data_IF_827874515545
#
_entry.id   IF_827874515545
#
_cell.length_a   1.000
_cell.length_b   1.000
_cell.length_c   1.000
_cell.angle_alpha   90.00
_cell.angle_beta   90.00
_cell.angle_gamma   90.00
#
_symmetry.space_group_name_H-M   'P 1'
#
loop_
_entity.id
_entity.type
_entity.pdbx_description
1 polymer ?
#
# COMPACT_ATOMS: atom_id res chain seq x y z
N UNK A 1 -11.32 -32.79 -3.84
CA UNK A 1 -11.74 -31.44 -5.27
C UNK A 1 -11.70 -30.27 -4.50
N UNK A 2 -11.25 -29.48 -5.11
CA UNK A 2 -11.25 -27.96 -4.96
C UNK A 2 -12.55 -26.77 -5.07
N UNK A 3 -14.17 -27.56 -5.58
CA UNK A 3 -14.81 -26.57 -5.38
C UNK A 3 -15.64 -25.91 -4.72
N UNK A 4 -16.22 -25.17 -4.87
CA UNK A 4 -16.36 -23.90 -3.71
C UNK A 4 -17.86 -24.62 -3.55
N UNK A 5 -18.04 -24.57 -2.13
CA UNK A 5 -19.00 -25.38 -1.37
C UNK A 5 -19.75 -24.35 -0.93
N UNK A 6 -19.08 -22.88 -0.19
CA UNK A 6 -19.57 -22.28 0.95
C UNK A 6 -18.89 -21.34 1.01
N UNK A 7 -19.54 -19.96 0.90
CA UNK A 7 -18.99 -18.25 0.75
C UNK A 7 -19.72 -17.63 1.77
N UNK A 8 -19.54 -17.18 3.12
CA UNK A 8 -19.62 -16.29 3.93
C UNK A 8 -19.07 -15.01 3.98
N UNK A 9 -19.95 -13.76 3.68
CA UNK A 9 -19.54 -12.44 3.68
C UNK A 9 -20.19 -11.90 5.08
N UNK A 10 -19.53 -11.15 6.27
CA UNK A 10 -19.80 -10.40 7.17
C UNK A 10 -19.56 -9.07 7.44
N UNK A 11 -20.25 -7.72 7.87
CA UNK A 11 -18.69 -6.83 8.41
C UNK A 11 -18.41 -6.93 9.54
N UNK A 12 -17.28 -6.44 9.44
CA UNK A 12 -16.17 -6.27 10.45
C UNK A 12 -15.96 -4.40 10.78
N UNK A 13 -14.92 -4.71 11.43
CA UNK A 13 -14.15 -3.09 11.94
C UNK A 13 -12.85 -3.29 11.15
N UNK A 14 -13.03 -2.03 10.63
CA UNK A 14 -11.41 -1.67 9.99
C UNK A 14 -10.86 -0.52 11.48
N UNK A 15 -9.17 -0.60 11.68
CA UNK A 15 -8.23 0.00 12.39
C UNK A 15 -9.35 1.17 12.69
N UNK A 16 -9.64 2.17 11.98
CA UNK A 16 -10.44 3.33 12.32
C UNK A 16 -11.96 2.90 12.70
N UNK A 17 -12.43 1.75 13.34
CA UNK A 17 -13.77 1.89 13.57
C UNK A 17 -14.77 1.84 12.44
N UNK A 18 -14.37 2.01 11.35
CA UNK A 18 -15.36 2.12 10.15
C UNK A 18 -15.50 0.61 9.62
N UNK A 19 -16.59 -0.18 9.50
CA UNK A 19 -17.38 -1.11 8.72
C UNK A 19 -16.75 -1.39 7.45
N UNK A 20 -15.92 -2.48 7.51
CA UNK A 20 -15.52 -3.53 6.29
C UNK A 20 -15.95 -4.52 6.13
N UNK A 21 -15.92 -5.48 4.92
CA UNK A 21 -15.53 -6.84 4.41
C UNK A 21 -15.68 -7.47 5.02
N UNK A 22 -15.56 -8.63 5.71
CA UNK A 22 -14.62 -10.07 5.74
C UNK A 22 -15.72 -11.25 5.00
N UNK A 23 -15.29 -11.87 4.25
CA UNK A 23 -15.49 -13.36 3.38
C UNK A 23 -15.01 -14.57 4.05
N UNK A 24 -15.60 -15.81 4.16
CA UNK A 24 -15.02 -17.14 4.55
C UNK A 24 -15.24 -17.70 3.11
N UNK A 25 -14.78 -18.57 2.70
CA UNK A 25 -14.46 -19.50 1.62
C UNK A 25 -14.47 -21.03 2.20
N UNK A 26 -14.87 -21.50 2.09
CA UNK A 26 -15.01 -23.18 2.01
C UNK A 26 -14.89 -24.35 0.96
N UNK A 27 -13.90 -25.05 0.52
CA UNK A 27 -13.87 -25.75 -0.65
C UNK A 27 -15.10 -27.52 -0.05
N UNK A 28 -14.94 -28.02 -1.32
CA UNK A 28 -15.41 -29.54 -0.70
C UNK A 28 -13.97 -30.67 -0.11
N UNK A 29 -13.13 -30.37 -0.08
CA UNK A 29 -12.26 -31.02 0.45
C UNK A 29 -12.04 -30.29 1.98
N UNK A 30 -12.75 -29.37 2.68
CA UNK A 30 -12.89 -28.77 3.81
C UNK A 30 -11.59 -27.99 3.96
N UNK A 31 -11.35 -27.21 3.23
CA UNK A 31 -9.42 -26.20 2.72
C UNK A 31 -11.21 -24.79 3.14
N UNK A 32 -9.84 -23.95 3.77
CA UNK A 32 -10.83 -22.85 4.06
C UNK A 32 -9.81 -21.05 3.86
N UNK A 33 -10.43 -20.27 3.27
CA UNK A 33 -9.84 -18.82 3.37
C UNK A 33 -10.48 -17.99 3.83
N UNK A 34 -10.07 -17.04 4.62
CA UNK A 34 -10.81 -16.04 5.15
C UNK A 34 -9.74 -14.89 4.90
N UNK A 35 -10.13 -13.23 3.86
CA UNK A 35 -9.86 -12.31 3.51
C UNK A 35 -10.79 -11.12 4.62
N UNK A 36 -10.25 -10.35 4.63
CA UNK A 36 -10.61 -8.85 5.04
C UNK A 36 -10.40 -7.91 4.43
N UNK A 37 -10.89 -6.72 3.90
CA UNK A 37 -10.78 -5.67 3.09
C UNK A 37 -10.69 -4.97 3.61
N UNK A 38 -9.51 -4.30 3.11
CA UNK A 38 -8.79 -2.69 3.81
C UNK A 38 -9.77 -1.67 2.86
N UNK A 39 -9.42 -0.32 3.48
CA UNK A 39 -10.30 0.58 3.05
C UNK A 39 -9.75 2.05 3.64
N UNK A 40 -9.54 2.86 2.23
CA UNK A 40 -9.31 4.34 2.22
C UNK A 40 -9.35 4.97 2.82
N UNK A 41 -8.36 6.64 3.32
CA UNK A 41 -9.07 7.56 4.12
C UNK A 41 -9.19 8.33 2.74
N UNK A 42 -8.08 8.68 2.00
CA UNK A 42 -8.13 9.24 0.60
C UNK A 42 -8.32 8.33 -0.28
N UNK A 43 -9.12 8.84 -1.33
CA UNK A 43 -9.32 7.93 -2.66
C UNK A 43 -9.44 8.42 -3.54
N UNK A 44 -8.55 7.97 -4.98
CA UNK A 44 -8.10 8.52 -5.86
C UNK A 44 -9.28 8.34 -6.88
N UNK A 45 -9.73 9.76 -7.36
CA UNK A 45 -11.31 9.92 -8.40
C UNK A 45 -11.41 8.38 -9.80
N UNK A 46 -9.90 7.58 -9.95
CA UNK A 46 -10.25 6.53 -10.79
C UNK A 46 -10.07 4.98 -10.14
N UNK A 47 -10.45 5.51 -9.05
CA UNK A 47 -10.23 3.69 -7.98
C UNK A 47 -11.39 2.64 -8.42
N UNK A 48 -11.48 1.71 -8.10
CA UNK A 48 -12.62 0.99 -8.27
C UNK A 48 -13.98 1.17 -6.67
N UNK A 49 -15.04 1.09 -7.33
CA UNK A 49 -16.05 1.96 -6.03
C UNK A 49 -16.15 0.37 -4.73
N UNK A 50 -15.57 1.25 -3.70
CA UNK A 50 -15.93 0.84 -2.51
C UNK A 50 -17.49 0.45 -1.80
N UNK A 51 -18.46 0.18 -2.10
CA UNK A 51 -19.64 0.03 -2.03
C UNK A 51 -19.96 -0.25 -0.44
N UNK A 52 -20.56 1.55 -0.12
CA UNK A 52 -21.31 1.85 0.99
C UNK A 52 -22.93 2.27 0.97
N UNK A 53 -23.56 1.70 2.04
CA UNK A 53 -24.65 1.80 2.54
C UNK A 53 -25.69 2.98 2.22
N UNK A 54 -24.53 3.70 2.25
CA UNK A 54 -25.33 5.62 2.60
C UNK A 54 -26.02 5.24 3.83
N UNK A 55 -26.94 6.35 4.05
CA UNK A 55 -28.07 6.82 5.02
C UNK A 55 -27.38 6.93 6.44
N UNK A 56 -28.32 6.93 7.36
CA UNK A 56 -27.58 7.28 8.72
C UNK A 56 -26.79 6.16 9.56
N UNK A 57 -27.32 5.17 9.43
CA UNK A 57 -26.25 3.77 10.10
C UNK A 57 -24.97 3.78 9.37
N UNK A 58 -23.49 3.85 10.64
CA UNK A 58 -22.75 4.29 10.47
C UNK A 58 -22.39 4.87 9.74
N UNK A 59 -22.64 6.52 10.12
CA UNK A 59 -22.48 7.94 9.38
C UNK A 59 -22.68 7.53 7.60
N UNK A 60 -22.95 6.27 7.41
CA UNK A 60 -23.04 6.29 5.80
C UNK A 60 -22.53 5.15 5.07
N UNK A 61 -21.66 4.45 6.16
CA UNK A 61 -20.12 3.89 6.03
C UNK A 61 -20.48 2.01 5.98
N UNK A 62 -21.69 1.69 6.07
CA UNK A 62 -21.95 0.26 6.39
C UNK A 62 -21.95 -0.16 4.92
N UNK A 63 -21.23 -1.43 5.41
CA UNK A 63 -21.33 -2.46 4.15
C UNK A 63 -22.19 -3.67 3.95
N UNK A 64 -23.10 -3.19 4.26
CA UNK A 64 -24.43 -4.80 4.13
C UNK A 64 -24.82 -4.64 3.07
N UNK A 65 -24.38 -4.12 2.11
CA UNK A 65 -25.28 -4.17 0.79
C UNK A 65 -23.74 -4.62 -0.18
N UNK A 66 -22.57 -4.56 0.31
CA UNK A 66 -21.59 -5.51 -0.13
C UNK A 66 -21.43 -6.80 0.46
N UNK A 67 -21.97 -7.12 1.68
CA UNK A 67 -22.20 -8.63 2.13
C UNK A 67 -23.56 -9.07 1.79
N UNK A 68 -24.58 -8.50 1.25
CA UNK A 68 -25.48 -8.80 0.82
C UNK A 68 -25.19 -9.49 -0.61
N UNK A 69 -24.09 -8.72 -1.44
CA UNK A 69 -23.90 -9.58 -2.67
C UNK A 69 -23.29 -10.62 -2.81
N UNK A 70 -22.06 -10.42 -1.68
CA UNK A 70 -21.31 -12.06 -1.47
C UNK A 70 -21.83 -12.94 -1.08
N UNK A 71 -23.01 -13.15 -0.04
CA UNK A 71 -23.63 -13.96 0.13
C UNK A 71 -24.62 -14.61 -0.74
N UNK A 72 -25.34 -13.61 -1.54
CA UNK A 72 -26.22 -14.10 -2.85
C UNK A 72 -25.96 -14.18 -3.62
N UNK A 73 -25.78 -13.02 -4.68
CA UNK A 73 -25.50 -12.81 -6.36
C UNK A 73 -24.02 -13.59 -6.18
N UNK A 74 -23.35 -13.27 -5.49
CA UNK A 74 -21.73 -13.83 -5.90
C UNK A 74 -21.67 -15.33 -6.05
N UNK A 75 -22.08 -15.48 -4.67
CA UNK A 75 -22.08 -16.87 -4.28
C UNK A 75 -22.78 -17.85 -5.14
N UNK A 76 -23.90 -17.29 -5.57
CA UNK A 76 -24.77 -18.04 -6.73
C UNK A 76 -24.23 -18.82 -7.76
N UNK A 77 -23.42 -17.62 -8.29
CA UNK A 77 -22.27 -17.12 -9.75
C UNK A 77 -21.47 -18.17 -9.93
N UNK A 78 -20.38 -18.56 -8.33
CA UNK A 78 -19.14 -19.21 -8.67
C UNK A 78 -19.17 -20.37 -7.50
N UNK A 79 -20.25 -20.69 -6.63
CA UNK A 79 -20.65 -22.01 -6.40
C UNK A 79 -20.41 -23.29 -7.03
N UNK A 80 -19.79 -24.04 -6.97
CA UNK A 80 -19.62 -24.99 -7.67
C UNK A 80 -17.85 -24.91 -8.43
N UNK A 81 -17.46 -23.67 -9.14
CA UNK A 81 -16.32 -23.57 -9.20
C UNK A 81 -14.91 -23.80 -8.84
N UNK A 82 -14.10 -24.26 -9.42
CA UNK A 82 -12.64 -24.86 -9.03
C UNK A 82 -12.18 -23.75 -8.51
N UNK A 83 -11.86 -23.85 -7.51
CA UNK A 83 -11.01 -22.72 -6.45
C UNK A 83 -9.46 -22.45 -6.99
N UNK A 84 -8.49 -23.69 -7.08
CA UNK A 84 -7.23 -23.40 -8.42
C UNK A 84 -7.89 -22.13 -9.91
N UNK A 85 -8.71 -21.78 -10.76
CA UNK A 85 -8.93 -21.35 -11.44
C UNK A 85 -9.23 -19.33 -11.09
N UNK A 86 -8.28 -19.02 -10.35
CA UNK A 86 -8.62 -17.77 -9.53
C UNK A 86 -8.83 -16.74 -11.36
N UNK A 87 -8.16 -17.12 -12.36
CA UNK A 87 -8.84 -16.37 -13.12
C UNK A 87 -10.13 -15.85 -13.75
N UNK A 88 -10.67 -17.15 -13.33
CA UNK A 88 -12.11 -17.44 -14.25
C UNK A 88 -13.24 -17.15 -13.08
N UNK A 89 -12.47 -17.43 -11.65
CA UNK A 89 -13.65 -16.76 -10.55
C UNK A 89 -13.86 -15.08 -10.76
N UNK A 90 -12.64 -14.96 -10.58
CA UNK A 90 -12.14 -12.78 -10.78
C UNK A 90 -13.38 -12.34 -11.95
N UNK A 91 -12.95 -12.75 -13.03
CA UNK A 91 -13.43 -13.03 -14.44
C UNK A 91 -15.24 -12.67 -14.28
N UNK A 92 -15.53 -14.22 -13.63
CA UNK A 92 -17.31 -13.85 -13.56
C UNK A 92 -17.72 -13.33 -12.64
N UNK A 93 -17.01 -12.74 -11.73
CA UNK A 93 -17.51 -11.82 -10.41
C UNK A 93 -17.38 -10.37 -11.32
N UNK A 94 -16.36 -10.23 -12.36
CA UNK A 94 -16.21 -8.54 -12.93
C UNK A 94 -17.33 -8.92 -13.82
N UNK A 95 -17.67 -9.50 -14.78
CA UNK A 95 -18.99 -9.85 -15.34
C UNK A 95 -19.89 -9.46 -15.30
N UNK A 96 -20.20 -10.17 -13.94
CA UNK A 96 -21.73 -10.45 -13.37
C UNK A 96 -21.92 -8.49 -12.51
N UNK A 97 -20.69 -8.03 -12.18
CA UNK A 97 -20.83 -6.87 -11.80
C UNK A 97 -21.54 -5.58 -13.23
N UNK A 98 -20.82 -5.96 -13.87
CA UNK A 98 -20.76 -5.62 -16.09
C UNK A 98 -20.55 -3.69 -15.75
N UNK A 99 -20.00 -3.39 -14.61
CA UNK A 99 -19.67 -1.94 -14.85
C UNK A 99 -18.27 -2.28 -14.45
N UNK A 100 -17.65 -0.92 -15.30
CA UNK A 100 -16.35 -0.44 -15.88
C UNK A 100 -15.37 -0.35 -13.97
N UNK A 101 -15.86 -0.44 -12.99
CA UNK A 101 -15.25 0.38 -11.89
C UNK A 101 -15.82 -0.47 -10.75
N UNK A 102 -16.50 -1.43 -10.86
CA UNK A 102 -17.53 -2.12 -10.08
C UNK A 102 -18.24 -1.79 -9.15
N UNK A 103 -19.00 -0.72 -9.94
CA UNK A 103 -20.19 -0.03 -8.82
C UNK A 103 -21.22 -0.89 -8.08
N UNK A 104 -21.62 -1.62 -9.07
CA UNK A 104 -22.74 -1.92 -8.55
C UNK A 104 -22.89 -3.64 -7.45
N UNK A 105 -22.04 -4.35 -7.35
CA UNK A 105 -21.36 -5.19 -6.23
C UNK A 105 -20.91 -5.02 -5.36
N UNK A 106 -19.62 -3.96 -5.74
CA UNK A 106 -18.66 -3.43 -4.91
C UNK A 106 -17.23 -3.74 -5.05
N UNK A 107 -16.57 -2.99 -5.24
CA UNK A 107 -14.93 -3.82 -5.29
C UNK A 107 -14.55 -4.23 -3.98
N UNK A 108 -15.00 -3.78 -2.61
CA UNK A 108 -15.00 -4.62 -1.17
C UNK A 108 -15.23 -5.65 -1.36
N UNK A 109 -16.61 -6.12 -2.18
CA UNK A 109 -17.22 -7.48 -2.25
C UNK A 109 -16.73 -8.27 -2.64
N UNK A 110 -16.08 -7.75 -4.35
CA UNK A 110 -15.72 -8.66 -4.98
C UNK A 110 -14.06 -9.32 -4.35
N UNK A 111 -13.40 -7.94 -4.09
CA UNK A 111 -11.47 -8.36 -3.81
C UNK A 111 -12.35 -9.22 -2.33
N UNK A 112 -12.60 -9.21 -1.44
CA UNK A 112 -13.01 -10.18 -0.55
C UNK A 112 -12.75 -12.05 -0.91
N UNK A 113 -13.82 -11.76 -1.65
CA UNK A 113 -14.12 -13.38 -1.87
C UNK A 113 -12.77 -13.81 -3.04
N UNK A 114 -12.40 -12.93 -3.57
CA UNK A 114 -10.99 -13.42 -4.63
C UNK A 114 -9.52 -13.62 -3.36
N UNK A 115 -9.60 -12.83 -2.76
CA UNK A 115 -8.58 -13.21 -1.91
C UNK A 115 -8.93 -14.45 -0.85
N UNK A 116 -10.18 -14.64 -0.62
CA UNK A 116 -10.65 -15.81 0.22
C UNK A 116 -10.48 -16.93 0.08
N UNK A 117 -11.01 -17.18 -1.78
CA UNK A 117 -10.62 -18.46 -2.29
C UNK A 117 -9.29 -18.57 -2.96
N UNK A 118 -8.34 -17.36 -2.95
CA UNK A 118 -6.98 -17.87 -3.46
C UNK A 118 -6.38 -18.68 -1.93
N UNK A 119 -7.41 -17.84 -0.91
CA UNK A 119 -6.23 -18.82 0.51
C UNK A 119 -6.78 -20.26 0.50
N UNK A 120 -8.11 -20.23 0.22
CA UNK A 120 -8.26 -21.58 0.36
C UNK A 120 -8.10 -22.30 -0.30
N UNK A 121 -7.52 -22.55 -2.00
CA UNK A 121 -7.17 -23.06 -2.98
C UNK A 121 -5.77 -23.37 -2.83
N UNK A 122 -4.83 -22.47 -1.80
CA UNK A 122 -3.67 -22.24 -1.08
C UNK A 122 -3.70 -23.54 -0.17
N UNK A 123 -4.47 -23.40 0.76
CA UNK A 123 -4.59 -24.54 2.07
C UNK A 123 -5.09 -26.32 1.18
N UNK A 124 -5.65 -26.01 0.32
CA UNK A 124 -5.78 -26.83 -0.43
C UNK A 124 -4.88 -27.41 -0.95
N UNK A 125 -4.17 -27.17 -1.57
CA UNK A 125 -2.73 -27.12 -2.25
C UNK A 125 -1.60 -27.73 -1.14
N UNK A 126 -2.17 -27.39 0.25
CA UNK A 126 -1.08 -27.54 1.68
C UNK A 126 0.30 -27.16 1.30
N UNK A 127 -0.03 -25.66 0.49
CA UNK A 127 1.05 -24.27 0.33
C UNK A 127 0.48 -23.38 0.95
N UNK A 128 1.73 -22.22 1.79
CA UNK A 128 1.48 -21.28 2.32
C UNK A 128 0.67 -20.06 0.68
N UNK A 129 0.36 -18.88 1.26
CA UNK A 129 -0.47 -18.09 0.24
C UNK A 129 0.91 -17.43 -0.73
N UNK A 130 1.95 -17.16 -0.24
CA UNK A 130 2.94 -16.57 -1.27
C UNK A 130 3.30 -17.60 -2.10
N UNK A 131 2.93 -19.09 -1.65
CA UNK A 131 4.34 -19.86 -2.28
C UNK A 131 3.56 -20.33 -3.79
N UNK A 132 1.50 -20.16 -3.30
CA UNK A 132 0.88 -20.59 -4.13
C UNK A 132 0.50 -19.60 -5.46
N UNK A 133 0.71 -18.41 -5.09
CA UNK A 133 0.35 -17.16 -5.54
C UNK A 133 2.11 -16.99 -6.59
N UNK A 134 2.56 -17.30 -5.75
CA UNK A 134 4.32 -16.65 -6.68
C UNK A 134 4.96 -18.09 -7.02
N UNK A 135 4.09 -19.19 -6.68
CA UNK A 135 5.33 -20.29 -7.23
C UNK A 135 6.60 -20.69 -6.26
N UNK A 136 7.42 -21.81 -6.75
CA UNK A 136 8.89 -21.90 -6.92
C UNK A 136 9.62 -20.68 -6.71
N UNK A 137 9.58 -19.71 -7.33
CA UNK A 137 10.36 -18.30 -7.27
C UNK A 137 9.85 -17.37 -6.27
N UNK A 138 9.32 -17.23 -5.58
CA UNK A 138 8.59 -16.70 -4.62
C UNK A 138 9.76 -16.61 -3.10
N UNK A 139 10.62 -15.43 -2.94
CA UNK A 139 11.57 -16.25 -1.89
C UNK A 139 12.55 -14.37 -1.17
N UNK A 140 11.60 -13.58 -2.59
CA UNK A 140 12.54 -12.12 -2.21
C UNK A 140 11.36 -11.70 -1.22
N UNK A 141 12.04 -10.88 0.12
CA UNK A 141 11.50 -10.21 1.29
C UNK A 141 11.78 -9.22 0.50
N UNK A 142 10.45 -8.10 1.07
CA UNK A 142 10.66 -7.07 0.58
C UNK A 142 11.27 -5.77 1.59
N UNK A 143 12.29 -4.92 1.30
CA UNK A 143 12.40 -3.45 2.10
C UNK A 143 11.24 -2.80 2.36
N UNK A 144 11.06 -2.62 3.84
CA UNK A 144 9.85 -1.65 4.30
C UNK A 144 9.61 -0.09 4.37
N UNK A 145 9.06 0.28 3.67
CA UNK A 145 8.93 1.72 3.72
C UNK A 145 7.92 1.99 4.75
N UNK A 146 8.53 2.14 5.87
CA UNK A 146 8.14 2.69 7.14
C UNK A 146 7.61 3.86 7.52
N UNK A 147 6.82 4.62 7.58
CA UNK A 147 5.86 5.64 7.89
C UNK A 147 6.01 6.08 9.24
N UNK A 148 6.82 7.08 9.88
CA UNK A 148 7.14 7.17 10.82
C UNK A 148 6.62 8.79 11.46
N UNK A 149 6.77 9.77 10.77
CA UNK A 149 5.79 11.29 10.48
C UNK A 149 4.82 10.75 9.88
N UNK A 150 3.47 11.41 10.53
CA UNK A 150 2.26 11.68 9.52
C UNK A 150 2.04 13.31 9.39
N UNK A 151 1.83 13.29 8.43
CA UNK A 151 1.08 14.80 7.89
C UNK A 151 -0.07 14.80 7.16
N UNK A 152 -0.30 16.18 6.70
CA UNK A 152 -1.64 15.97 5.37
C UNK A 152 -3.16 15.46 5.71
N UNK A 153 -3.63 14.85 5.54
CA UNK A 153 -4.72 14.49 5.77
C UNK A 153 -4.92 13.17 7.13
N UNK A 154 -3.43 12.60 7.11
CA UNK A 154 -3.25 11.27 8.07
C UNK A 154 -3.17 11.91 9.65
N UNK A 155 -2.94 13.54 9.43
CA UNK A 155 -2.44 13.96 10.88
C UNK A 155 -3.55 15.09 10.55
N UNK A 156 -3.61 15.73 12.31
CA UNK A 156 -4.32 16.96 12.58
C UNK A 156 -3.02 17.73 13.02
N UNK A 157 -1.72 18.27 12.33
CA UNK A 157 -1.29 19.19 12.10
C UNK A 157 -0.58 19.96 10.70
N UNK A 158 -0.11 20.73 10.81
CA UNK A 158 0.30 21.59 10.05
C UNK A 158 1.25 21.39 8.70
N UNK A 159 1.70 20.18 9.03
CA UNK A 159 2.36 19.61 7.84
C UNK A 159 1.76 19.40 6.34
N UNK A 160 2.40 19.64 5.27
CA UNK A 160 1.37 19.27 3.86
C UNK A 160 1.56 17.95 3.51
N UNK A 161 2.96 17.43 3.67
CA UNK A 161 3.08 16.24 3.10
C UNK A 161 2.84 14.80 4.01
N UNK A 162 1.41 13.86 3.38
CA UNK A 162 1.25 12.85 3.96
C UNK A 162 1.80 12.01 4.58
N UNK A 163 2.98 11.53 4.23
CA UNK A 163 4.06 10.35 4.93
C UNK A 163 5.40 10.74 4.57
N UNK A 164 6.19 10.62 5.58
CA UNK A 164 7.50 10.79 5.80
C UNK A 164 8.06 8.66 6.25
N UNK A 165 9.07 8.07 5.23
CA UNK A 165 9.20 6.78 5.44
C UNK A 165 10.70 6.63 5.43
N UNK A 166 11.24 5.78 6.47
CA UNK A 166 12.42 5.25 6.43
C UNK A 166 12.12 3.79 5.97
N UNK A 167 13.34 3.64 4.67
CA UNK A 167 13.45 2.26 4.17
C UNK A 167 15.29 1.65 4.98
N UNK A 168 15.01 0.93 5.66
CA UNK A 168 16.24 0.03 6.38
C UNK A 168 16.82 -0.85 5.06
N UNK A 169 17.16 0.14 4.49
CA UNK A 169 18.11 -0.94 2.96
C UNK A 169 19.29 -1.76 3.42
N UNK A 170 19.87 -1.49 4.56
CA UNK A 170 21.09 -1.88 4.79
C UNK A 170 21.31 -3.03 5.60
N UNK A 171 19.99 -3.58 6.18
CA UNK A 171 19.49 -4.64 6.56
C UNK A 171 19.85 -6.07 6.04
N UNK A 172 20.50 -6.95 6.36
CA UNK A 172 20.56 -8.01 6.31
C UNK A 172 19.59 -8.92 6.03
N UNK A 173 18.14 -9.21 6.70
CA UNK A 173 17.00 -9.83 6.64
C UNK A 173 15.61 -8.58 6.94
N UNK A 174 14.63 -9.39 6.44
CA UNK A 174 13.20 -8.54 7.18
C UNK A 174 13.67 -8.34 8.74
N UNK A 175 13.79 -9.53 9.16
CA UNK A 175 13.46 -9.04 10.97
C UNK A 175 14.82 -7.87 11.16
N UNK A 176 15.85 -8.19 11.05
CA UNK A 176 16.89 -6.70 10.88
C UNK A 176 16.26 -5.78 10.52
N UNK A 177 15.80 -5.66 8.99
CA UNK A 177 15.01 -4.16 8.67
C UNK A 177 13.63 -3.78 10.14
N UNK A 178 13.61 -4.73 10.68
CA UNK A 178 11.92 -4.18 11.31
C UNK A 178 12.54 -4.38 12.83
N UNK A 179 13.46 -4.33 13.21
CA UNK A 179 14.56 -4.32 14.67
C UNK A 179 14.90 -2.47 13.96
N UNK A 180 15.78 -2.54 13.10
CA UNK A 180 16.13 -1.07 12.70
C UNK A 180 15.62 0.22 12.41
N UNK A 181 14.43 -0.35 12.02
CA UNK A 181 13.09 0.37 12.08
C UNK A 181 12.39 0.85 13.67
N UNK A 182 12.47 -0.35 14.81
CA UNK A 182 11.87 0.60 15.64
C UNK A 182 12.75 0.95 16.35
N UNK A 183 14.28 0.61 16.56
CA UNK A 183 15.28 1.72 17.30
C UNK A 183 15.24 2.84 16.73
N UNK A 184 15.15 2.94 15.39
CA UNK A 184 14.68 4.59 15.03
C UNK A 184 13.45 5.04 15.42
N UNK A 185 12.32 4.25 15.37
CA UNK A 185 10.99 4.62 15.60
C UNK A 185 11.07 5.17 17.09
N UNK A 186 11.69 4.44 18.04
CA UNK A 186 11.85 4.76 19.41
C UNK A 186 12.69 6.06 19.92
N UNK A 187 13.74 6.13 18.98
CA UNK A 187 14.78 7.18 18.81
C UNK A 187 13.98 8.46 18.62
N UNK A 188 13.00 8.68 17.56
CA UNK A 188 11.94 9.80 17.09
C UNK A 188 11.30 10.40 17.99
N UNK A 189 10.92 9.22 18.84
CA UNK A 189 9.79 9.45 19.76
C UNK A 189 10.62 10.07 20.94
N UNK A 190 11.77 9.90 21.23
CA UNK A 190 12.48 10.49 22.77
C UNK A 190 12.57 11.62 21.87
N UNK A 191 13.17 11.81 20.83
CA UNK A 191 13.28 13.33 20.18
C UNK A 191 12.94 14.37 20.50
N UNK A 192 11.40 13.73 19.64
CA UNK A 192 9.99 14.81 19.44
C UNK A 192 9.77 14.98 20.97
N UNK A 193 9.94 14.10 21.84
CA UNK A 193 9.24 14.70 23.38
C UNK A 193 10.25 15.64 23.45
N UNK A 194 11.43 15.48 23.89
CA UNK A 194 12.57 16.08 24.32
C UNK A 194 12.64 17.97 23.73
N UNK A 195 12.32 17.95 22.68
CA UNK A 195 11.79 18.95 21.70
C UNK A 195 10.31 19.66 22.30
N UNK A 196 9.24 19.17 23.39
CA UNK A 196 8.26 18.91 23.37
C UNK A 196 7.26 18.95 22.39
N UNK A 197 7.25 18.55 21.29
CA UNK A 197 6.81 17.62 20.17
C UNK A 197 5.95 16.95 21.03
N UNK A 198 4.40 16.64 20.51
CA UNK A 198 3.43 15.34 20.41
C UNK A 198 3.81 14.15 20.11
N UNK A 199 3.74 12.96 20.99
CA UNK A 199 4.13 11.76 19.89
C UNK A 199 3.23 10.57 20.16
N UNK A 200 1.77 11.22 20.16
CA UNK A 200 0.59 10.23 19.43
C UNK A 200 0.74 9.91 17.86
N UNK A 201 0.14 8.93 17.59
CA UNK A 201 0.67 8.15 16.26
C UNK A 201 -1.09 8.75 15.44
N UNK A 202 -0.90 8.80 14.17
CA UNK A 202 -1.67 8.21 13.07
C UNK A 202 -1.89 7.11 13.00
N UNK A 203 -3.24 7.13 12.24
CA UNK A 203 -3.94 6.02 11.93
C UNK A 203 -3.01 4.66 11.21
N UNK A 204 -1.63 5.72 10.57
CA UNK A 204 -0.83 4.45 10.22
C UNK A 204 0.65 4.14 11.56
N UNK A 205 0.42 4.48 12.35
CA UNK A 205 1.04 4.40 13.41
C UNK A 205 2.42 5.03 13.48
N UNK A 206 2.81 5.92 12.52
CA UNK A 206 3.89 6.99 12.72
C UNK A 206 3.29 8.34 13.74
N UNK A 207 4.25 8.99 14.13
CA UNK A 207 3.95 10.41 15.11
C UNK A 207 3.24 11.51 14.43
N UNK A 208 2.50 12.10 14.94
CA UNK A 208 1.54 13.33 14.61
C UNK A 208 2.13 14.61 15.13
N UNK A 209 3.43 14.97 15.27
CA UNK A 209 3.82 15.95 16.01
C UNK A 209 3.58 17.34 15.27
N UNK A 210 3.66 18.45 15.49
CA UNK A 210 3.23 19.54 14.95
C UNK A 210 4.60 20.30 14.86
N UNK A 211 5.27 20.45 13.31
CA UNK A 211 6.10 20.64 12.76
C UNK A 211 5.63 21.78 11.66
N UNK A 212 6.62 22.60 11.22
CA UNK A 212 6.59 23.78 10.44
C UNK A 212 6.30 23.46 9.27
N UNK A 213 7.44 22.35 8.68
CA UNK A 213 7.95 22.47 7.44
C UNK A 213 7.81 20.80 7.23
N UNK A 214 8.05 20.03 5.71
CA UNK A 214 8.58 18.81 5.34
C UNK A 214 10.12 18.86 5.90
N UNK A 215 10.76 19.59 5.45
CA UNK A 215 12.14 20.46 6.05
C UNK A 215 12.72 19.65 7.53
N UNK A 216 11.55 20.53 8.41
CA UNK A 216 12.03 19.94 9.68
C UNK A 216 11.32 18.59 10.45
N UNK A 217 10.73 18.07 9.56
CA UNK A 217 10.49 16.67 9.84
C UNK A 217 11.60 15.95 9.34
N UNK A 218 12.38 16.05 8.16
CA UNK A 218 13.57 15.06 7.43
C UNK A 218 14.62 15.59 8.69
N UNK A 219 14.82 16.66 9.50
CA UNK A 219 16.18 16.58 10.30
C UNK A 219 15.29 15.96 11.52
N UNK A 220 14.34 15.98 12.08
CA UNK A 220 14.37 14.85 13.10
C UNK A 220 14.42 13.70 12.95
N UNK A 221 14.05 12.88 11.37
CA UNK A 221 14.27 11.66 11.16
C UNK A 221 15.80 11.49 10.83
N UNK A 222 16.34 12.11 9.88
CA UNK A 222 17.93 12.37 10.23
C UNK A 222 18.76 11.87 11.05
N UNK A 223 18.28 13.27 12.47
CA UNK A 223 19.31 13.56 13.73
C UNK A 223 18.84 11.71 14.17
N UNK A 224 17.86 11.30 14.15
CA UNK A 224 17.28 10.12 15.43
C UNK A 224 17.80 8.99 14.31
N UNK A 225 18.13 8.92 12.92
CA UNK A 225 18.76 7.35 12.35
C UNK A 225 19.97 7.08 12.82
N UNK A 226 20.98 8.76 12.74
CA UNK A 226 22.18 8.96 13.40
C UNK A 226 22.12 9.16 15.10
N UNK A 227 21.30 9.16 15.96
CA UNK A 227 21.61 8.84 17.12
C UNK A 227 20.78 7.31 17.73
N UNK A 228 20.66 6.72 16.77
CA UNK A 228 19.88 5.19 16.63
C UNK A 228 21.36 4.32 16.70
N UNK A 229 22.24 4.99 16.16
CA UNK A 229 23.68 4.23 15.36
C UNK A 229 23.95 4.15 14.19
N UNK A 230 22.76 4.28 13.38
CA UNK A 230 22.63 4.19 12.02
C UNK A 230 23.04 5.37 10.87
N UNK A 231 23.35 4.99 10.00
CA UNK A 231 24.09 5.77 8.95
C UNK A 231 22.96 6.03 7.71
N UNK A 232 22.66 7.80 7.93
CA UNK A 232 21.80 8.06 6.46
C UNK A 232 22.36 8.12 4.97
N UNK A 233 21.65 7.00 4.59
CA UNK A 233 21.90 7.35 2.99
C UNK A 233 23.02 5.84 2.64
N UNK A 234 22.81 5.09 4.23
CA UNK A 234 23.85 3.67 3.93
C UNK A 234 23.18 2.81 4.47
N UNK A 235 22.68 2.84 5.66
CA UNK A 235 21.42 1.77 6.28
C UNK A 235 20.65 2.27 6.07
N UNK A 236 20.00 3.27 6.45
CA UNK A 236 18.77 3.51 6.19
C UNK A 236 18.40 4.92 5.29
N UNK A 237 17.83 4.64 4.27
CA UNK A 237 17.09 6.11 3.80
C UNK A 237 15.78 6.38 3.68
N UNK A 238 15.36 7.57 3.50
CA UNK A 238 13.69 8.18 3.78
C UNK A 238 13.05 7.61 2.12
N UNK A 239 11.91 8.16 2.02
CA UNK A 239 11.23 7.67 1.27
C UNK A 239 9.57 9.00 1.70
N UNK A 240 9.20 9.82 0.56
CA UNK A 240 7.84 11.02 0.84
C UNK A 240 7.01 10.26 0.28
N UNK A 241 5.91 10.88 0.59
CA UNK A 241 4.16 10.49 0.24
C UNK A 241 3.95 12.31 0.53
N UNK A 242 4.16 12.35 -0.43
CA UNK A 242 3.44 13.96 -1.09
C UNK A 242 1.81 14.18 -1.16
N UNK A 243 0.97 12.53 -1.41
CA UNK A 243 -0.26 13.02 -1.66
C UNK A 243 -0.49 14.39 -2.18
N UNK A 244 -0.11 14.63 -3.38
CA UNK A 244 0.17 16.22 -4.40
C UNK A 244 -1.58 16.92 -4.35
N UNK A 245 -2.24 15.50 -4.87
CA UNK A 245 -3.51 16.00 -4.55
C UNK A 245 -4.54 16.97 -4.14
N UNK A 246 -4.22 16.04 -2.81
CA UNK A 246 -4.50 17.13 -1.71
C UNK A 246 -4.92 18.37 -1.47
N UNK A 247 -3.58 19.37 -2.26
CA UNK A 247 -3.22 20.56 -2.19
C UNK A 247 -3.05 20.96 -3.41
N UNK A 248 -3.30 20.49 -4.59
CA UNK A 248 -3.53 20.61 -6.02
C UNK A 248 -4.41 21.07 -6.45
N UNK A 249 -3.98 22.55 -6.29
CA UNK A 249 -5.93 23.49 -6.70
C UNK A 249 -5.39 24.78 -7.58
N UNK A 250 -6.14 25.17 -8.79
CA UNK A 250 -6.29 26.04 -9.90
C UNK A 250 -4.90 26.12 -10.65
N UNK A 251 -4.19 24.52 -11.17
CA UNK A 251 -3.07 24.54 -12.00
C UNK A 251 -1.78 24.91 -10.76
N UNK A 252 -1.79 24.84 -9.49
CA UNK A 252 -0.72 25.21 -8.65
C UNK A 252 -0.91 24.08 -7.04
N UNK A 253 -0.07 24.15 -6.67
CA UNK A 253 0.62 23.31 -5.00
C UNK A 253 0.76 24.36 -3.98
N UNK A 254 -0.43 24.08 -3.50
CA UNK A 254 -0.78 25.22 -2.50
C UNK A 254 -0.39 24.36 -1.00
N UNK A 255 0.81 24.79 -0.26
CA UNK A 255 1.14 24.35 1.22
C UNK A 255 0.49 25.51 1.99
N UNK A 256 -0.53 24.51 2.35
CA UNK A 256 -1.33 25.73 3.56
C UNK A 256 -0.39 25.25 5.10
N UNK A 257 0.41 24.48 5.27
CA UNK A 257 1.13 24.65 6.50
C UNK A 257 2.24 25.39 6.68
N UNK A 258 2.97 25.55 5.29
CA UNK A 258 4.31 26.45 4.93
C UNK A 258 3.63 28.04 4.36
N UNK A 259 2.50 28.33 4.08
CA UNK A 259 2.04 29.41 3.95
C UNK A 259 2.66 29.61 2.31
N UNK A 260 3.09 28.75 1.51
CA UNK A 260 3.46 28.90 0.04
C UNK A 260 2.65 28.17 -0.90
N UNK A 261 2.70 28.84 -2.35
CA UNK A 261 2.19 28.35 -3.19
C UNK A 261 3.43 28.07 -4.42
N UNK A 262 2.80 27.03 -4.68
CA UNK A 262 3.88 26.66 -6.50
C UNK A 262 3.85 26.36 -7.24
N UNK A 263 4.05 26.67 -8.32
CA UNK A 263 4.02 26.74 -9.90
C UNK A 263 4.06 24.83 -10.14
N UNK A 264 3.75 24.59 -11.07
CA UNK A 264 4.37 23.26 -11.59
C UNK A 264 5.97 22.59 -11.19
N UNK A 265 6.06 23.85 -12.13
CA UNK A 265 8.04 24.16 -12.28
C UNK A 265 8.47 23.55 -11.41
N UNK A 266 8.03 25.32 -10.00
CA UNK A 266 8.62 25.19 -8.57
C UNK A 266 8.43 24.13 -7.92
N UNK A 267 7.27 23.10 -7.99
CA UNK A 267 6.90 21.84 -7.31
C UNK A 267 7.92 20.60 -7.83
N UNK A 268 8.25 21.12 -9.10
CA UNK A 268 9.60 20.16 -9.55
C UNK A 268 10.67 20.37 -8.80
N UNK A 269 11.03 21.61 -9.22
CA UNK A 269 12.05 22.34 -8.14
C UNK A 269 12.33 21.92 -6.61
N UNK A 270 11.33 21.76 -5.87
CA UNK A 270 11.57 21.58 -4.72
C UNK A 270 11.55 20.24 -4.30
N UNK A 271 10.72 19.34 -4.81
CA UNK A 271 10.99 17.78 -4.95
C UNK A 271 12.92 17.42 -5.43
N UNK A 272 12.98 17.79 -6.12
CA UNK A 272 14.39 17.88 -6.75
C UNK A 272 15.72 18.31 -5.49
N UNK A 273 15.28 19.34 -4.62
CA UNK A 273 15.96 20.26 -4.00
C UNK A 273 15.76 19.35 -2.53
N UNK A 274 14.73 18.55 -2.45
CA UNK A 274 14.63 17.67 -1.37
C UNK A 274 15.60 16.47 -1.17
N UNK A 275 15.43 16.15 -2.71
CA UNK A 275 16.26 14.68 -2.91
C UNK A 275 17.47 14.84 -2.54
N UNK A 276 17.76 16.01 -3.15
CA UNK A 276 19.40 16.33 -3.42
C UNK A 276 19.96 16.48 -1.76
N UNK A 277 19.27 17.37 -1.07
CA UNK A 277 20.09 17.67 0.76
C UNK A 277 19.41 16.58 1.39
N UNK A 278 18.74 15.59 1.04
CA UNK A 278 18.33 14.46 2.10
C UNK A 278 18.34 12.76 1.21
N UNK A 279 18.69 11.86 1.83
CA UNK A 279 19.05 10.14 1.63
C UNK A 279 17.60 9.65 1.20
N UNK A 280 16.60 10.58 0.17
CA UNK A 280 15.23 10.71 -0.34
C UNK A 280 15.53 9.46 -1.56
N UNK A 281 15.25 8.61 -1.62
CA UNK A 281 15.07 7.73 -2.83
C UNK A 281 13.85 7.05 -3.37
N UNK A 282 12.67 7.39 -2.91
CA UNK A 282 11.31 7.34 -3.23
C UNK A 282 10.92 8.36 -3.20
N UNK A 283 9.66 8.81 -3.87
CA UNK A 283 8.95 10.10 -3.54
C UNK A 283 7.34 9.39 -4.30
N UNK A 284 6.52 9.33 -3.35
CA UNK A 284 5.22 8.68 -3.82
C UNK A 284 4.17 10.04 -4.28
N UNK A 285 3.29 10.08 -5.03
CA UNK A 285 2.39 11.04 -5.56
C UNK A 285 2.55 13.03 -5.45
N UNK A 286 4.24 12.54 -6.03
CA UNK A 286 4.82 14.10 -6.00
C UNK A 286 4.01 15.02 -6.43
N UNK A 287 3.41 15.01 -7.62
CA UNK A 287 2.44 15.26 -8.68
C UNK A 287 1.32 15.03 -8.26
N UNK A 288 0.09 16.12 -8.23
CA UNK A 288 -1.37 15.90 -8.98
C UNK A 288 -1.58 14.40 -9.61
N UNK A 289 -2.99 13.51 -9.66
CA UNK A 289 -3.03 12.64 -10.11
C UNK A 289 -3.70 12.55 -11.58
N UNK A 290 -4.52 13.81 -12.23
CA UNK A 290 -4.20 14.17 -13.58
C UNK A 290 -2.79 15.11 -13.89
N UNK A 291 -2.22 15.77 -13.16
CA UNK A 291 -1.23 16.47 -14.00
C UNK A 291 0.00 15.66 -14.52
N UNK A 292 -0.79 15.02 -15.88
CA UNK A 292 0.45 14.35 -16.42
C UNK A 292 1.47 15.51 -17.02
N UNK A 293 1.60 16.10 -17.38
CA UNK A 293 2.42 17.20 -17.65
C UNK A 293 3.81 17.64 -16.27
N UNK A 294 3.27 17.77 -15.43
CA UNK A 294 4.06 17.70 -14.02
C UNK A 294 4.80 16.32 -13.42
N UNK A 295 3.80 15.35 -13.82
CA UNK A 295 4.61 14.29 -13.52
C UNK A 295 5.87 13.42 -14.43
N UNK A 296 5.87 14.19 -15.98
CA UNK A 296 6.42 14.11 -16.83
C UNK A 296 8.08 14.91 -16.54
N UNK A 297 7.73 16.32 -16.33
CA UNK A 297 8.85 16.74 -15.83
C UNK A 297 8.65 16.66 -14.82
N UNK A 298 9.00 15.71 -14.06
CA UNK A 298 9.22 15.35 -12.50
C UNK A 298 10.42 14.17 -12.48
N UNK A 299 9.71 13.28 -13.72
CA UNK A 299 10.28 11.77 -14.02
C UNK A 299 11.54 12.52 -14.71
N UNK A 300 11.85 13.24 -15.48
CA UNK A 300 12.56 13.99 -15.91
C UNK A 300 13.49 14.56 -15.54
N UNK A 301 13.28 15.12 -14.23
CA UNK A 301 14.14 15.78 -13.68
C UNK A 301 14.86 14.95 -12.52
N UNK A 302 14.50 14.06 -11.67
CA UNK A 302 14.74 13.27 -10.67
C UNK A 302 14.71 11.85 -11.14
N UNK A 303 13.57 10.83 -11.94
CA UNK A 303 13.41 9.93 -12.15
C UNK A 303 14.59 8.95 -12.19
N UNK A 304 15.71 9.32 -12.83
CA UNK A 304 17.36 8.51 -13.00
C UNK A 304 17.35 7.86 -12.05
N UNK A 305 17.62 8.96 -10.54
CA UNK A 305 18.01 8.93 -9.40
C UNK A 305 17.13 8.30 -8.11
N UNK A 306 15.92 8.80 -8.48
CA UNK A 306 14.76 8.85 -7.71
C UNK A 306 13.80 7.58 -8.17
N UNK A 307 13.35 6.82 -7.68
CA UNK A 307 11.74 6.38 -7.41
C UNK A 307 10.49 7.09 -7.09
N UNK A 308 9.62 7.15 -8.46
CA UNK A 308 8.70 8.49 -8.62
C UNK A 308 7.55 6.83 -8.91
N UNK A 309 6.89 7.23 -7.22
CA UNK A 309 5.60 5.97 -7.42
C UNK A 309 4.29 6.92 -7.80
N UNK A 310 3.37 6.06 -8.74
CA UNK A 310 2.10 6.85 -9.19
C UNK A 310 1.55 5.81 -8.15
N UNK A 311 0.44 6.19 -6.86
CA UNK A 311 -0.55 5.61 -6.60
C UNK A 311 -2.07 6.54 -6.95
N UNK A 312 -2.30 7.73 -6.52
CA UNK A 312 -3.66 8.13 -7.27
C UNK A 312 -3.62 8.25 -8.51
N UNK A 313 -1.92 8.03 -9.63
CA UNK A 313 -2.02 8.53 -10.91
C UNK A 313 -1.90 7.20 -11.65
N UNK A 314 -2.00 6.01 -10.76
CA UNK A 314 -2.39 4.64 -11.75
C UNK A 314 -3.42 3.78 -11.20
N UNK A 315 -3.56 4.08 -9.61
CA UNK A 315 -4.91 3.23 -9.26
C UNK A 315 -4.55 1.90 -8.90
N UNK A 316 -3.32 1.36 -8.92
CA UNK A 316 -3.39 -0.25 -9.09
C UNK A 316 -4.25 -0.77 -10.50
N UNK A 317 -4.42 0.14 -11.70
CA UNK A 317 -5.03 0.09 -13.24
C UNK A 317 -4.03 -0.12 -14.12
N UNK A 318 -3.88 -1.57 -14.53
CA UNK A 318 -3.15 -2.04 -16.05
C UNK A 318 -3.11 -0.74 -16.62
N UNK A 319 -4.52 -0.40 -17.22
CA UNK A 319 -4.70 1.00 -18.54
C UNK A 319 -4.00 1.89 -17.66
N UNK A 320 -4.12 2.87 -17.05
CA UNK A 320 -3.76 3.93 -16.67
C UNK A 320 -1.93 3.41 -16.56
N UNK A 321 -1.90 2.72 -16.09
CA UNK A 321 -0.25 2.74 -15.59
C UNK A 321 0.13 2.49 -17.44
N UNK A 322 -0.09 1.46 -18.06
CA UNK A 322 0.03 1.68 -19.43
C UNK A 322 0.11 2.75 -20.23
N UNK A 323 -0.49 3.98 -19.70
CA UNK A 323 -0.50 5.63 -20.48
C UNK A 323 0.50 6.26 -19.88
N UNK A 324 1.32 6.04 -18.79
CA UNK A 324 2.47 6.22 -17.77
C UNK A 324 3.43 5.82 -18.65
N UNK A 325 3.37 4.44 -19.06
CA UNK A 325 4.73 3.53 -19.32
C UNK A 325 5.13 4.38 -20.98
N UNK A 326 4.09 4.43 -21.30
CA UNK A 326 3.75 5.16 -22.76
C UNK A 326 4.21 6.62 -22.87
N UNK A 327 4.01 7.48 -21.80
CA UNK A 327 4.25 8.49 -21.54
C UNK A 327 5.99 8.83 -21.11
N UNK A 328 6.44 7.76 -20.55
CA UNK A 328 7.55 8.17 -19.84
C UNK A 328 6.83 8.23 -18.61
N UNK A 329 6.60 8.42 -17.68
CA UNK A 329 5.65 9.40 -16.95
C UNK A 329 6.00 8.34 -15.21
N UNK A 330 6.52 8.67 -14.13
CA UNK A 330 6.65 8.12 -13.27
C UNK A 330 8.05 6.49 -13.71
N UNK A 331 7.89 5.94 -12.66
CA UNK A 331 9.00 4.64 -12.87
C UNK A 331 8.41 3.67 -11.69
N UNK A 332 7.59 3.55 -11.08
CA UNK A 332 7.09 2.60 -10.34
C UNK A 332 5.19 3.06 -9.98
N UNK A 333 4.95 2.02 -9.72
CA UNK A 333 3.26 1.55 -9.03
C UNK A 333 3.37 1.54 -7.80
N UNK A 334 2.72 2.05 -7.12
CA UNK A 334 2.21 1.73 -5.56
C UNK A 334 0.57 0.48 -5.95
N UNK A 335 0.66 -0.22 -5.53
CA UNK A 335 -0.45 -1.61 -5.65
C UNK A 335 -1.21 -1.50 -4.29
N UNK A 336 -2.41 -1.37 -4.37
CA UNK A 336 -3.36 -1.32 -3.56
C UNK A 336 -4.48 -2.04 -3.83
N UNK A 337 -4.42 -3.58 -3.37
CA UNK A 337 -5.37 -4.61 -3.67
C UNK A 337 -6.91 -4.28 -4.26
N UNK A 338 -7.55 -3.09 -2.79
CA UNK A 338 -8.92 -2.72 -2.97
C UNK A 338 -9.24 -1.56 -3.99
N UNK A 339 -7.78 -0.87 -4.93
CA UNK A 339 -8.14 0.02 -5.85
C UNK A 339 -8.40 -0.26 -7.29
N UNK A 340 -7.90 -1.97 -7.42
CA UNK A 340 -8.53 -2.57 -8.37
C UNK A 340 -10.02 -3.55 -8.18
N UNK A 341 -9.46 -4.33 -6.49
CA UNK A 341 -10.87 -5.43 -6.38
C UNK A 341 -10.75 -6.40 -6.84
N UNK A 342 -9.58 -7.29 -7.06
CA UNK A 342 -9.23 -8.49 -7.96
C UNK A 342 -7.75 -8.42 -7.95
N UNK A 343 -7.92 -9.96 -7.30
CA UNK A 343 -5.90 -10.42 -7.30
C UNK A 343 -5.75 -10.90 -8.92
N UNK A 344 -6.31 -11.11 -9.78
CA UNK A 344 -5.73 -11.04 -11.01
C UNK A 344 -5.61 -10.02 -11.44
N UNK A 345 -6.58 -8.68 -11.47
CA UNK A 345 -6.00 -7.63 -12.05
C UNK A 345 -4.66 -7.09 -11.23
N UNK A 346 -5.11 -7.33 -9.96
CA UNK A 346 -3.51 -6.69 -9.12
C UNK A 346 -2.23 -7.53 -9.46
N UNK A 347 -2.34 -8.89 -9.67
CA UNK A 347 -1.51 -9.61 -10.28
C UNK A 347 -0.71 -8.74 -11.73
N UNK A 348 -1.66 -9.04 -12.77
CA UNK A 348 -1.86 -7.98 -14.09
C UNK A 348 -1.24 -6.99 -13.70
N UNK A 349 -1.24 -5.67 -12.95
CA UNK A 349 -0.59 -4.32 -12.49
C UNK A 349 0.91 -4.48 -12.08
N UNK A 350 1.35 -5.26 -10.75
CA UNK A 350 2.38 -5.90 -11.10
C UNK A 350 3.06 -6.47 -11.98
N UNK A 351 2.84 -7.38 -12.87
CA UNK A 351 3.22 -7.97 -14.11
C UNK A 351 3.60 -6.46 -15.32
N UNK A 352 2.38 -6.27 -15.40
CA UNK A 352 2.89 -4.97 -16.44
C UNK A 352 3.89 -3.89 -16.13
N UNK A 353 3.71 -3.26 -14.95
CA UNK A 353 4.97 -2.55 -14.37
C UNK A 353 6.53 -3.43 -14.78
N UNK A 354 6.29 -4.71 -14.04
CA UNK A 354 7.47 -5.21 -13.95
C UNK A 354 8.03 -5.34 -15.52
N UNK A 355 7.18 -6.02 -16.62
CA UNK A 355 8.11 -5.96 -17.69
C UNK A 355 8.02 -4.73 -18.66
N UNK A 356 7.63 -3.40 -17.99
CA UNK A 356 8.25 -2.20 -18.48
C UNK A 356 9.50 -1.52 -18.07
N UNK A 357 10.11 -2.55 -16.65
CA UNK A 357 11.16 -1.95 -16.41
C UNK A 357 10.63 -0.85 -15.18
N UNK A 358 9.47 -0.93 -14.85
CA UNK A 358 8.76 -0.19 -13.27
C UNK A 358 8.84 -1.01 -12.69
N UNK A 359 9.44 -0.70 -11.06
CA UNK A 359 9.32 -1.20 -9.96
C UNK A 359 7.33 -1.04 -9.31
N UNK A 360 7.42 -1.68 -8.73
CA UNK A 360 6.22 -1.86 -8.25
C UNK A 360 6.12 -1.88 -6.45
N UNK A 361 5.54 -1.19 -5.61
CA UNK A 361 5.37 -1.34 -4.28
C UNK A 361 4.18 -2.05 -3.60
N UNK A 362 4.04 -3.45 -2.72
CA UNK A 362 2.62 -3.71 -2.16
C UNK A 362 2.56 -2.91 -1.00
N UNK A 363 1.14 -1.92 -0.58
CA UNK A 363 0.79 -1.62 -0.38
C UNK A 363 -0.58 -1.49 0.51
N UNK A 364 -0.63 -1.46 2.08
CA UNK A 364 -1.96 -1.12 2.99
C UNK A 364 -2.67 -0.25 2.65
N UNK A 365 -3.75 0.37 2.95
CA UNK A 365 -4.26 1.30 3.14
C UNK A 365 -4.45 1.90 4.62
N UNK A 366 -5.23 2.90 4.28
CA UNK A 366 -5.37 4.04 6.09
C UNK A 366 -6.53 3.16 6.93
N UNK A 367 -7.29 2.54 6.53
CA UNK A 367 -8.16 1.64 7.03
C UNK A 367 -7.49 0.49 6.82
N UNK A 368 -6.92 -0.25 7.94
CA UNK A 368 -6.25 -1.65 7.73
C UNK A 368 -7.66 -2.68 8.74
N UNK A 369 -6.90 -4.05 8.51
CA UNK A 369 -7.66 -5.18 9.55
C UNK A 369 -6.39 -5.79 10.50
N UNK A 370 -6.33 -7.01 10.58
CA UNK A 370 -5.26 -7.86 11.28
C UNK A 370 -4.94 -8.57 9.91
N UNK A 371 -5.77 -8.88 8.83
CA UNK A 371 -5.62 -9.29 7.66
C UNK A 371 -3.55 -9.11 7.49
N UNK A 372 -3.15 -9.85 6.88
CA UNK A 372 -1.56 -9.92 6.57
C UNK A 372 -1.30 -10.12 5.11
N UNK A 373 -2.66 -10.61 3.86
CA UNK A 373 -2.58 -11.00 2.66
C UNK A 373 -1.71 -10.08 1.92
N UNK A 374 -1.48 -8.79 1.88
CA UNK A 374 -0.05 -7.68 1.32
C UNK A 374 1.05 -8.25 1.66
N UNK A 375 1.31 -8.93 2.82
CA UNK A 375 2.55 -9.57 3.26
C UNK A 375 3.39 -10.71 2.03
N UNK A 376 2.04 -11.25 2.60
CA UNK A 376 2.38 -12.55 1.55
C UNK A 376 2.62 -12.27 -0.46
N UNK A 377 1.54 -11.50 -0.84
CA UNK A 377 1.68 -11.13 -2.07
C UNK A 377 3.17 -9.54 -2.55
N UNK A 378 3.45 -9.39 -1.56
CA UNK A 378 4.84 -8.26 -1.61
C UNK A 378 6.10 -10.01 -1.89
N UNK A 379 6.00 -10.94 -1.21
CA UNK A 379 7.10 -12.10 -1.51
C UNK A 379 6.63 -12.80 -2.79
N UNK A 380 5.11 -13.04 -2.87
CA UNK A 380 4.71 -14.09 -3.74
C UNK A 380 5.37 -13.29 -5.58
N UNK A 381 5.06 -11.85 -5.40
CA UNK A 381 4.87 -11.36 -6.59
C UNK A 381 6.89 -11.17 -7.01
N UNK A 382 7.69 -11.33 -5.70
CA UNK A 382 9.25 -10.48 -5.59
C UNK A 382 8.71 -8.93 -6.02
N UNK A 383 8.29 -8.21 -5.14
CA UNK A 383 7.91 -6.47 -5.66
C UNK A 383 9.04 -6.34 -5.34
N UNK A 384 10.05 -6.80 -4.51
CA UNK A 384 10.80 -5.72 -3.30
C UNK A 384 10.88 -4.83 -2.54
N UNK A 385 9.41 -4.31 -2.54
CA UNK A 385 8.78 -3.16 -1.73
C UNK A 385 7.78 -3.39 -1.03
N UNK A 386 7.79 -3.12 0.29
CA UNK A 386 6.02 -3.01 1.10
C UNK A 386 6.20 -2.08 1.48
N UNK A 387 5.05 -1.01 1.50
CA UNK A 387 4.60 0.03 2.28
C UNK A 387 3.55 -0.17 3.20
N UNK A 388 3.56 -0.40 4.61
CA UNK A 388 2.25 -1.07 5.23
C UNK A 388 2.49 -0.52 6.79
N UNK A 389 2.85 1.26 6.79
CA UNK A 389 2.64 1.85 7.81
C UNK A 389 4.04 1.69 9.16
N UNK A 390 3.68 2.06 9.87
CA UNK A 390 5.19 2.14 11.25
C UNK A 390 5.12 0.76 11.95
N UNK A 391 5.83 1.31 13.10
CA UNK A 391 6.14 0.24 14.27
C UNK A 391 4.77 0.20 15.19
N UNK A 392 3.97 0.98 14.93
CA UNK A 392 2.71 0.89 15.71
C UNK A 392 1.41 0.56 15.49
N UNK A 393 0.59 0.08 16.17
CA UNK A 393 -0.65 -0.34 16.05
C UNK A 393 -0.41 -1.98 15.47
N UNK A 394 -1.60 -2.69 15.42
CA UNK A 394 -1.01 -4.02 15.03
C UNK A 394 -2.15 -4.50 13.96
N UNK A 395 -2.56 -3.65 13.34
CA UNK A 395 -3.26 -3.80 12.17
C UNK A 395 -2.01 -3.62 11.00
N UNK A 396 -0.97 -2.77 11.70
CA UNK A 396 0.03 -2.49 10.84
C UNK A 396 1.63 -3.46 10.82
N UNK A 397 1.60 -3.78 12.62
CA UNK A 397 2.47 -5.31 12.96
C UNK A 397 2.27 -6.02 12.38
N UNK A 398 0.75 -6.77 11.97
CA UNK A 398 0.49 -7.97 11.41
C UNK A 398 1.09 -8.45 10.17
N UNK A 399 1.61 -7.58 9.27
CA UNK A 399 1.80 -7.51 7.91
C UNK A 399 3.54 -7.52 8.30
N UNK A 400 4.21 -6.88 9.38
CA UNK A 400 5.85 -7.26 9.40
C UNK A 400 5.70 -8.47 10.02
N UNK A 401 5.08 -8.73 11.28
CA UNK A 401 4.87 -10.34 12.09
C UNK A 401 4.79 -11.32 10.63
N UNK A 402 4.24 -11.23 9.60
CA UNK A 402 3.90 -12.29 8.71
C UNK A 402 5.02 -12.27 8.12
N UNK A 403 5.80 -11.26 7.44
CA UNK A 403 6.89 -11.08 6.58
C UNK A 403 8.32 -11.86 7.19
N UNK A 404 8.19 -11.79 8.60
CA UNK A 404 9.09 -12.71 9.32
C UNK A 404 8.94 -14.28 9.76
N UNK A 405 8.03 -14.80 9.50
CA UNK A 405 7.01 -15.61 9.52
C UNK A 405 7.35 -16.26 8.17
N UNK A 406 7.60 -15.73 7.17
CA UNK A 406 7.92 -15.85 5.99
C UNK A 406 9.50 -16.10 5.35
N UNK A 407 10.04 -15.52 6.26
CA UNK A 407 11.70 -15.60 6.53
C UNK A 407 12.26 -16.92 6.91
N UNK A 408 11.34 -16.82 8.11
CA UNK A 408 11.93 -18.42 8.69
C UNK A 408 11.74 -19.42 8.23
N UNK A 409 10.20 -19.55 7.06
CA UNK A 409 9.70 -20.77 6.59
C UNK A 409 10.94 -20.76 5.28
N UNK A 410 11.31 -19.82 4.60
CA UNK A 410 12.69 -19.81 3.57
C UNK A 410 13.89 -20.37 3.83
N UNK A 411 14.17 -19.77 5.10
CA UNK A 411 15.14 -20.05 5.80
C UNK A 411 16.47 -19.76 4.89
N UNK A 412 17.41 -20.65 4.63
CA UNK A 412 18.71 -19.82 3.55
C UNK A 412 18.46 -19.31 2.33
N UNK A 413 17.35 -19.55 2.02
CA UNK A 413 16.70 -19.41 0.40
C UNK A 413 15.99 -18.14 0.63
N UNK A 414 15.88 -17.09 1.37
CA UNK A 414 15.24 -16.06 1.76
C UNK A 414 16.32 -14.89 1.62
N UNK A 415 15.68 -14.15 0.35
CA UNK A 415 16.88 -13.12 -0.18
C UNK A 415 15.72 -11.61 0.42
N UNK A 416 16.76 -10.89 1.46
CA UNK A 416 16.19 -9.68 1.32
C UNK A 416 16.37 -8.54 0.39
N UNK A 417 15.84 -7.79 -0.15
CA UNK A 417 15.67 -7.20 -1.34
C UNK A 417 16.78 -5.89 -1.29
N UNK A 418 17.06 -5.23 0.37
CA UNK A 418 18.19 -4.44 0.17
C UNK A 418 18.72 -3.53 -0.60
N UNK A 419 19.85 -4.00 -0.78
CA UNK A 419 20.33 -2.54 -1.87
C UNK A 419 19.84 -2.97 -3.72
N UNK A 420 19.34 -3.63 -3.73
CA UNK A 420 18.34 -4.17 -5.15
C UNK A 420 17.81 -2.89 -5.28
N UNK A 421 17.05 -2.21 -4.42
CA UNK A 421 15.35 -1.44 -5.17
C UNK A 421 16.78 0.09 -5.65
N UNK A 422 17.99 0.46 -4.85
CA UNK A 422 18.04 1.46 -5.24
C UNK A 422 18.21 1.80 -6.75
N UNK A 423 17.76 2.98 -7.12
CA UNK A 423 18.34 3.63 -8.63
C UNK A 423 19.89 3.78 -8.75
N UNK A 424 20.37 3.82 -9.81
CA UNK A 424 21.82 4.02 -9.93
C UNK A 424 22.51 3.15 -10.34
#
# INVERSE_FOLDING_TARGET
MTAIIDIVGRQIFDSRGNPTVEVDVTLEDGAFGRAAVPSGASTGAHEAVELRDGGSRYLGKGVTKAVDAVNDEIFSAISGLDAEDQLHIDKTMIELDGTPNKARLGANAILGVSLAVAKAAAESAGLPLYRYVGGPNAHVLPVPMMNIINGGVHADNPIDFQEFMILPVGADSIADAVRIGTEVFHTLKSGLKKAGHNTNVGDEGGFAPNLGSATEALDFIVASIEKAGFKPGQDVYLGLDCASTEFFKDGKYHYEGEGVVRSIEEQVAYLAKLAANYPIITIEDGMSEDDWEGWKLLTDTIGKTCQLVGDDLFVTNSTRLRRGIKAGTANSILVKVNQIGSLSETLDAVETAHKAGYTAVMSHRSGETEDSTIADLAVATNCGQIKTGSLARSDRIAKYNQLIRIEEQLGPQASYAGRSILKG
#
